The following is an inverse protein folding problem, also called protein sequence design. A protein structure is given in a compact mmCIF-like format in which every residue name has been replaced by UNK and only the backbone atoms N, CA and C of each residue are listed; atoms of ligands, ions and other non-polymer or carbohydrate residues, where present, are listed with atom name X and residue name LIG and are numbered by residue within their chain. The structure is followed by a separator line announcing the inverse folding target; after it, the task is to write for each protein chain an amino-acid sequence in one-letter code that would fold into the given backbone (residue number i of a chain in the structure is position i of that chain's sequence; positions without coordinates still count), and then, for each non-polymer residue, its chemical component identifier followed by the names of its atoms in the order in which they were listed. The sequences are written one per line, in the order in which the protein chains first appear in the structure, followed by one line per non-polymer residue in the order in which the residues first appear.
data_IF_962972214650
#
_entry.id   IF_962972214650
#
_cell.length_a   1.000
_cell.length_b   1.000
_cell.length_c   1.000
_cell.angle_alpha   90.00
_cell.angle_beta   90.00
_cell.angle_gamma   90.00
#
_symmetry.space_group_name_H-M   'P 1'
#
loop_
_entity.id
_entity.type
_entity.pdbx_description
1 polymer ?
#
# COMPACT_ATOMS: atom_id res chain seq x y z
N UNK A 1 -0.97 -2.54 -44.71
CA UNK A 1 -0.28 -1.44 -43.17
C UNK A 1 -0.37 -1.78 -42.06
N UNK A 2 0.61 -2.32 -41.75
CA UNK A 2 0.03 -3.10 -40.11
C UNK A 2 -0.22 -2.09 -39.23
N UNK A 3 -0.87 -1.82 -38.13
CA UNK A 3 -1.56 -1.43 -37.16
C UNK A 3 -0.38 -1.54 -35.91
N UNK A 4 0.56 0.02 -36.16
CA UNK A 4 1.51 -0.39 -34.89
C UNK A 4 1.17 0.06 -33.71
N UNK A 5 0.04 0.02 -33.17
CA UNK A 5 -0.50 0.91 -31.64
C UNK A 5 -0.83 -0.68 -30.89
N UNK A 6 -0.68 -1.65 -31.31
CA UNK A 6 -1.32 -2.83 -30.71
C UNK A 6 -0.30 -3.16 -28.97
N UNK A 7 0.65 -2.23 -28.76
CA UNK A 7 1.60 -3.07 -28.17
C UNK A 7 1.97 -1.51 -26.84
N UNK A 8 0.92 -0.52 -26.71
CA UNK A 8 1.09 -0.10 -25.58
C UNK A 8 0.15 -0.27 -24.14
N UNK A 9 0.97 -1.18 -23.39
CA UNK A 9 0.24 -1.33 -22.33
C UNK A 9 0.14 0.17 -21.61
N UNK A 10 -0.84 0.73 -21.46
CA UNK A 10 -0.81 1.72 -20.67
C UNK A 10 -1.37 1.69 -19.58
N UNK A 11 -0.39 1.16 -18.38
CA UNK A 11 -0.92 1.39 -17.00
C UNK A 11 -0.91 2.70 -16.49
N UNK A 12 -2.58 3.16 -16.42
CA UNK A 12 -2.42 4.40 -15.61
C UNK A 12 -2.13 4.65 -14.45
N UNK A 13 -0.75 4.90 -13.98
CA UNK A 13 0.06 4.84 -12.45
C UNK A 13 -0.57 5.85 -11.85
N UNK A 14 -1.33 7.15 -12.49
CA UNK A 14 -1.84 7.72 -11.46
C UNK A 14 -2.63 7.37 -10.88
N UNK A 15 -3.69 6.14 -11.02
CA UNK A 15 -4.56 5.69 -10.12
C UNK A 15 -3.78 4.53 -9.20
N UNK A 16 -2.38 3.86 -9.45
CA UNK A 16 -1.90 3.67 -8.73
C UNK A 16 -1.29 4.31 -7.44
N UNK A 17 -0.69 5.69 -7.88
CA UNK A 17 0.04 6.54 -6.72
C UNK A 17 -1.40 6.85 -5.92
N UNK A 18 -2.58 7.31 -6.30
CA UNK A 18 -3.59 7.58 -5.82
C UNK A 18 -4.33 6.13 -4.71
N UNK A 19 -4.33 5.13 -5.07
CA UNK A 19 -4.22 3.71 -4.16
C UNK A 19 -3.55 3.68 -3.22
N UNK A 20 -2.44 3.97 -3.23
CA UNK A 20 -1.04 3.56 -2.40
C UNK A 20 -1.35 4.33 -1.18
N UNK A 21 -1.61 6.10 -1.52
CA UNK A 21 -1.97 7.18 -0.71
C UNK A 21 -2.99 6.89 -0.18
N UNK A 22 -4.36 6.54 -0.46
CA UNK A 22 -5.51 6.27 0.10
C UNK A 22 -5.59 4.96 0.76
N UNK A 23 -4.72 3.98 0.72
CA UNK A 23 -4.47 2.84 1.44
C UNK A 23 -3.74 3.30 2.70
N UNK A 24 -2.41 3.93 2.96
CA UNK A 24 -1.71 4.50 3.96
C UNK A 24 -2.44 5.54 4.89
N UNK A 25 -3.42 6.14 4.22
CA UNK A 25 -4.68 7.14 4.86
C UNK A 25 -5.58 6.15 5.45
N UNK A 26 -6.14 5.24 5.34
CA UNK A 26 -6.66 4.23 5.77
C UNK A 26 -6.46 3.47 7.04
N UNK A 27 -4.77 3.44 6.53
CA UNK A 27 -4.41 2.48 7.78
C UNK A 27 -3.92 3.13 8.55
N UNK A 28 -3.65 4.38 8.85
CA UNK A 28 -3.75 5.26 9.77
C UNK A 28 -4.89 5.66 10.42
N UNK A 29 -5.58 5.81 9.81
CA UNK A 29 -7.30 5.91 10.42
C UNK A 29 -7.64 5.11 11.25
N UNK A 30 -7.49 4.00 10.75
CA UNK A 30 -7.38 2.55 11.83
C UNK A 30 -7.08 2.33 12.93
N UNK A 31 -5.56 2.29 12.51
CA UNK A 31 -4.52 2.52 14.06
C UNK A 31 -4.89 3.99 15.22
N UNK A 32 -5.86 4.82 14.37
CA UNK A 32 -5.98 5.94 15.49
C UNK A 32 -7.39 5.66 16.27
N UNK A 33 -8.19 5.09 15.11
CA UNK A 33 -9.65 4.47 15.88
C UNK A 33 -9.39 3.38 16.73
N UNK A 34 -8.21 2.40 17.02
CA UNK A 34 -8.24 1.68 17.35
C UNK A 34 -6.94 1.63 19.11
N UNK A 35 -6.33 2.90 18.77
CA UNK A 35 -5.88 3.90 19.98
C UNK A 35 -7.06 4.44 20.96
N UNK A 36 -8.16 5.20 20.38
CA UNK A 36 -9.03 5.75 20.86
C UNK A 36 -9.46 4.73 21.51
N UNK A 37 -10.29 3.64 21.00
CA UNK A 37 -10.67 2.42 21.66
C UNK A 37 -10.28 1.92 22.87
N UNK A 38 -9.10 2.01 22.78
CA UNK A 38 -8.23 1.15 23.51
C UNK A 38 -7.61 1.82 24.92
N UNK A 39 -8.19 3.47 24.92
CA UNK A 39 -8.30 4.64 25.47
C UNK A 39 -9.07 4.75 26.15
N UNK A 40 -10.47 4.70 25.65
CA UNK A 40 -11.82 4.73 26.21
C UNK A 40 -11.63 3.64 27.25
N UNK A 41 -11.34 2.07 26.81
CA UNK A 41 -11.33 0.95 27.58
C UNK A 41 -10.39 0.92 28.33
N UNK A 42 -9.79 1.38 28.55
CA UNK A 42 -8.13 1.58 29.55
C UNK A 42 -9.21 1.26 31.03
N UNK A 43 -9.92 2.49 31.06
CA UNK A 43 -10.80 2.64 32.27
C UNK A 43 -11.56 1.75 32.86
N UNK A 44 -12.20 1.28 31.66
CA UNK A 44 -13.75 0.10 31.77
C UNK A 44 -12.55 -1.37 32.21
N UNK A 45 -11.65 -1.98 31.79
CA UNK A 45 -10.89 -2.96 31.71
C UNK A 45 -10.19 -3.02 33.14
N UNK A 46 -9.71 -1.79 33.73
CA UNK A 46 -9.46 -1.42 35.43
C UNK A 46 -10.50 -2.35 36.15
N UNK A 47 -11.89 -2.24 35.65
CA UNK A 47 -13.04 -2.54 36.39
C UNK A 47 -13.27 -4.34 36.21
N UNK A 48 -12.88 -4.48 35.02
CA UNK A 48 -12.27 -5.70 34.79
C UNK A 48 -11.67 -7.20 35.89
N UNK A 49 -12.52 -7.82 36.16
CA UNK A 49 -11.58 -9.11 37.31
C UNK A 49 -11.66 -10.68 36.28
N UNK A 50 -10.84 -11.12 36.50
CA UNK A 50 -10.51 -12.81 36.07
C UNK A 50 -10.77 -12.72 34.46
N UNK A 51 -11.53 -13.98 34.32
CA UNK A 51 -11.66 -14.59 33.02
C UNK A 51 -11.88 -13.17 31.58
N UNK A 52 -12.91 -12.57 31.89
CA UNK A 52 -13.13 -11.36 30.75
C UNK A 52 -11.95 -9.91 30.75
N UNK A 53 -10.79 -9.91 31.47
CA UNK A 53 -9.91 -9.32 31.38
C UNK A 53 -9.05 -10.30 30.90
N UNK A 54 -8.86 -11.20 30.31
CA UNK A 54 -7.56 -12.59 29.92
C UNK A 54 -8.36 -11.87 28.45
N UNK A 55 -9.47 -12.26 28.40
CA UNK A 55 -10.24 -12.75 27.09
C UNK A 55 -9.93 -11.11 26.59
N UNK A 56 -10.24 -9.59 26.83
CA UNK A 56 -10.03 -8.55 26.50
C UNK A 56 -8.65 -8.17 26.08
N UNK A 57 -7.76 -8.62 26.84
CA UNK A 57 -6.06 -8.63 26.37
C UNK A 57 -5.63 -9.59 25.61
N UNK A 58 -6.38 -10.82 24.92
CA UNK A 58 -6.14 -11.74 23.99
C UNK A 58 -6.70 -11.00 22.98
N UNK A 59 -7.87 -10.57 23.05
CA UNK A 59 -8.27 -9.78 21.25
C UNK A 59 -8.30 -8.19 21.34
N UNK A 60 -6.89 -7.60 22.47
CA UNK A 60 -6.15 -6.39 22.09
C UNK A 60 -4.87 -6.72 21.57
N UNK A 61 -4.13 -8.29 21.59
CA UNK A 61 -3.14 -8.45 21.47
C UNK A 61 -3.43 -8.99 19.88
N UNK A 62 -4.77 -9.67 19.73
CA UNK A 62 -4.56 -9.96 17.81
C UNK A 62 -4.66 -8.85 17.24
N UNK A 63 -6.36 -7.61 17.51
CA UNK A 63 -6.13 -6.49 16.76
C UNK A 63 -5.26 -5.77 16.36
N UNK A 64 -4.02 -5.46 17.40
CA UNK A 64 -2.92 -4.56 17.33
C UNK A 64 -1.94 -5.45 16.35
N UNK A 65 -1.77 -6.74 16.81
CA UNK A 65 -0.90 -7.36 15.79
C UNK A 65 -1.31 -7.49 13.91
N UNK A 66 -2.75 -7.36 14.05
CA UNK A 66 -3.56 -7.25 12.52
C UNK A 66 -3.13 -5.78 12.00
N UNK A 67 -3.10 -4.68 12.59
CA UNK A 67 -2.97 -3.51 12.41
C UNK A 67 -1.42 -3.34 11.88
N UNK A 68 -0.58 -3.75 12.16
CA UNK A 68 0.88 -3.83 12.32
C UNK A 68 0.95 -4.58 10.84
N UNK A 69 0.75 -5.76 10.97
CA UNK A 69 1.41 -6.43 9.88
C UNK A 69 -0.08 -5.43 9.04
N UNK A 70 -0.70 -4.87 8.69
CA UNK A 70 -1.26 -4.04 7.63
C UNK A 70 -0.67 -3.09 7.44
N UNK A 71 -0.02 -2.10 8.67
CA UNK A 71 1.22 -1.00 8.14
C UNK A 71 2.39 -1.70 7.08
N UNK A 72 3.26 -2.87 7.64
CA UNK A 72 3.59 -3.71 6.98
C UNK A 72 3.31 -4.24 5.76
N UNK A 73 2.16 -4.83 5.44
CA UNK A 73 2.09 -4.82 4.26
C UNK A 73 1.93 -3.96 3.13
N UNK A 74 1.13 -2.49 3.44
CA UNK A 74 1.22 -1.56 2.86
C UNK A 74 2.43 -1.36 2.41
N UNK A 75 3.09 -1.04 3.49
CA UNK A 75 4.94 -0.71 3.29
C UNK A 75 5.22 -0.99 1.78
N UNK A 76 5.16 -2.81 2.16
CA UNK A 76 5.83 -3.40 0.93
C UNK A 76 5.08 -3.49 -0.59
N UNK A 77 3.90 -3.18 -0.32
CA UNK A 77 3.24 -2.77 -1.63
C UNK A 77 3.72 -1.48 -1.87
N UNK A 78 3.61 -0.71 -1.58
CA UNK A 78 4.19 0.96 -1.83
C UNK A 78 5.91 0.88 -2.39
N UNK A 79 6.28 0.10 -1.99
CA UNK A 79 7.76 -0.18 -2.34
C UNK A 79 7.82 -1.16 -3.67
N UNK A 80 7.04 -1.91 -3.77
CA UNK A 80 6.68 -3.08 -5.17
C UNK A 80 6.08 -2.06 -6.15
N UNK A 81 5.36 -1.16 -5.77
CA UNK A 81 4.49 -0.05 -6.64
C UNK A 81 5.58 1.17 -7.30
N UNK A 82 6.32 1.43 -6.22
CA UNK A 82 7.27 2.58 -6.72
C UNK A 82 8.58 2.29 -7.64
N UNK A 83 9.11 0.18 -7.15
CA UNK A 83 9.76 -0.04 -8.42
C UNK A 83 9.20 -0.34 -9.52
N UNK A 84 7.76 -0.69 -9.84
CA UNK A 84 7.92 -1.27 -10.96
C UNK A 84 7.30 0.03 -12.09
N UNK A 85 6.86 1.20 -11.08
CA UNK A 85 7.48 2.22 -11.86
C UNK A 85 8.69 3.33 -12.59
N UNK A 86 9.50 2.85 -11.50
CA UNK A 86 11.08 2.92 -12.00
C UNK A 86 11.65 2.28 -12.82
N UNK A 87 11.12 1.09 -12.93
CA UNK A 87 11.30 -0.24 -13.47
C UNK A 87 11.07 -0.18 -15.42
N UNK A 88 9.57 0.24 -15.10
CA UNK A 88 9.08 0.58 -16.66
C UNK A 88 9.23 1.70 -17.25
N UNK A 89 9.15 3.12 -16.28
CA UNK A 89 10.53 4.40 -16.96
C UNK A 89 11.96 4.18 -17.59
N UNK A 90 12.40 3.49 -16.80
CA UNK A 90 13.84 2.95 -17.17
C UNK A 90 13.77 1.99 -19.03
N UNK A 91 12.57 0.88 -18.67
CA UNK A 91 12.67 0.45 -20.12
C UNK A 91 12.16 1.22 -20.93
N UNK A 92 10.98 2.25 -20.82
CA UNK A 92 10.45 2.80 -22.24
C UNK A 92 11.58 3.99 -22.27
N UNK A 93 12.26 4.74 -21.57
CA UNK A 93 13.35 5.72 -22.27
C UNK A 93 14.17 4.72 -23.43
N UNK A 94 14.43 3.72 -22.77
CA UNK A 94 16.21 2.41 -23.61
C UNK A 94 15.11 2.69 -24.57
N UNK A 95 13.37 2.19 -24.96
CA UNK A 95 13.27 1.63 -26.24
C UNK A 95 12.74 2.77 -27.27
N UNK A 96 12.51 4.19 -26.53
CA UNK A 96 12.38 5.39 -27.30
C UNK A 96 13.82 5.69 -27.63
N UNK A 97 14.70 5.44 -26.90
CA UNK A 97 16.03 6.14 -27.50
C UNK A 97 16.44 5.30 -28.75
N UNK A 98 16.05 3.65 -28.67
CA UNK A 98 16.85 3.00 -29.77
C UNK A 98 16.00 2.86 -30.98
N UNK A 99 14.48 3.34 -30.90
CA UNK A 99 13.81 3.89 -31.85
C UNK A 99 14.24 5.50 -32.51
N UNK A 100 14.50 5.55 -31.79
CA UNK A 100 15.34 7.46 -32.37
C UNK A 100 16.30 7.18 -32.75
N UNK A 101 17.18 6.37 -32.49
CA UNK A 101 18.56 5.94 -33.65
C UNK A 101 18.04 5.44 -34.56
N UNK A 102 17.00 4.49 -34.95
CA UNK A 102 16.70 3.65 -36.33
C UNK A 102 16.14 4.58 -37.00
N UNK A 103 15.62 5.79 -36.37
CA UNK A 103 14.61 7.13 -37.48
C UNK A 103 15.63 7.96 -38.02
N UNK A 104 16.77 8.02 -37.61
CA UNK A 104 17.45 9.43 -37.76
C UNK A 104 18.40 8.86 -39.05
N UNK A 105 18.89 7.20 -39.38
CA UNK A 105 19.75 6.55 -40.10
C UNK A 105 19.17 6.56 -41.79
N UNK A 106 17.82 7.59 -42.31
CA UNK A 106 17.81 7.64 -43.44
C UNK A 106 17.51 8.13 -44.38
#
# INVERSE_FOLDING_TARGET
MSDLTDGYIYVDYNHMDNAADDMVQQTTAISNTLASLEAELNELVKSWYGTDADMYREKQAAWHGAVENMKELLKSHSKLLTGIGEQYRYSEKQLTQMWSEVGIGR
#
